data_IF_502019170372
#
_entry.id   IF_502019170372
#
_cell.length_a   1.000
_cell.length_b   1.000
_cell.length_c   1.000
_cell.angle_alpha   90.00
_cell.angle_beta   90.00
_cell.angle_gamma   90.00
#
_symmetry.space_group_name_H-M   'P 1'
#
loop_
_entity.id
_entity.type
_entity.pdbx_description
1 polymer ?
#
# COMPACT_ATOMS: atom_id res chain seq x y z
N UNK A 1 19.48 2.44 14.53
CA UNK A 1 18.23 2.30 13.77
C UNK A 1 18.00 1.33 12.62
N UNK A 2 17.08 0.40 13.36
CA UNK A 2 16.53 -0.61 12.23
C UNK A 2 16.12 -0.50 11.17
N UNK A 3 16.58 -0.91 9.80
CA UNK A 3 16.53 -0.47 8.36
C UNK A 3 15.10 -1.35 8.03
N UNK A 4 13.76 -0.89 8.12
CA UNK A 4 12.58 -1.53 7.57
C UNK A 4 12.73 -1.41 6.01
N UNK A 5 13.13 -2.64 5.70
CA UNK A 5 13.38 -2.51 3.91
C UNK A 5 12.26 -3.37 3.28
N UNK A 6 11.60 -2.67 1.96
CA UNK A 6 10.61 -2.94 1.51
C UNK A 6 10.14 -2.26 0.16
N UNK A 7 9.03 -2.18 -0.31
CA UNK A 7 8.49 -1.46 -1.81
C UNK A 7 7.87 -0.45 -1.22
N UNK A 8 8.47 0.95 -1.93
CA UNK A 8 7.54 2.23 -1.86
C UNK A 8 7.05 2.50 -3.08
N UNK A 9 5.81 2.99 -2.82
CA UNK A 9 4.68 2.94 -4.10
C UNK A 9 4.37 4.11 -3.96
N UNK A 10 4.87 4.76 -4.54
CA UNK A 10 4.32 6.81 -5.02
C UNK A 10 2.97 6.84 -5.78
N UNK A 11 1.98 7.43 -5.06
CA UNK A 11 0.91 7.81 -6.44
C UNK A 11 -0.17 6.45 -5.98
N UNK A 12 0.11 5.99 -4.74
CA UNK A 12 -0.94 4.75 -4.88
C UNK A 12 -2.30 4.56 -4.11
N UNK A 13 -2.94 5.86 -4.64
CA UNK A 13 -4.54 6.40 -4.64
C UNK A 13 -5.41 5.66 -5.82
N UNK A 14 -4.90 5.57 -6.55
CA UNK A 14 -5.64 5.25 -7.98
C UNK A 14 -5.04 4.44 -8.81
N UNK A 15 -5.39 3.79 -9.68
CA UNK A 15 -4.87 3.51 -11.28
C UNK A 15 -3.83 2.57 -11.02
N UNK A 16 -3.00 2.33 -11.90
CA UNK A 16 -1.47 1.48 -11.88
C UNK A 16 -0.61 1.59 -10.32
N UNK A 17 -0.96 2.48 -9.98
CA UNK A 17 -0.30 2.97 -8.38
C UNK A 17 -0.74 2.23 -7.36
N UNK A 18 -1.98 2.38 -7.29
CA UNK A 18 -3.20 1.33 -6.55
C UNK A 18 -3.20 -0.06 -6.45
N UNK A 19 -3.04 -0.51 -7.40
CA UNK A 19 -2.82 -2.20 -8.58
C UNK A 19 -1.40 -2.66 -8.05
N UNK A 20 -0.08 -1.90 -8.20
CA UNK A 20 0.76 -2.32 -7.78
C UNK A 20 1.02 -2.38 -6.26
N UNK A 21 0.54 -1.44 -5.36
CA UNK A 21 0.87 -1.41 -4.34
C UNK A 21 0.06 -2.76 -3.64
N UNK A 22 -1.22 -3.01 -4.13
CA UNK A 22 -2.03 -4.19 -3.66
C UNK A 22 -1.35 -5.68 -4.14
N UNK A 23 -0.37 -5.77 -5.57
CA UNK A 23 -0.27 -6.54 -5.89
C UNK A 23 0.85 -7.34 -5.18
N UNK A 24 2.25 -6.08 -4.72
CA UNK A 24 3.11 -6.04 -4.19
C UNK A 24 2.96 -7.23 -2.43
N UNK A 25 1.63 -6.20 -1.92
CA UNK A 25 1.01 -6.78 -0.53
C UNK A 25 0.63 -7.91 -0.57
N UNK A 26 -0.02 -8.50 -1.88
CA UNK A 26 -0.20 -9.82 -2.09
C UNK A 26 0.61 -10.95 -2.25
N UNK A 27 1.85 -10.55 -2.98
CA UNK A 27 2.89 -11.78 -2.73
C UNK A 27 4.05 -11.38 -1.35
N UNK A 28 3.06 -10.77 -0.18
CA UNK A 28 4.12 -10.74 0.66
C UNK A 28 4.97 -9.69 1.25
N UNK A 29 5.20 -8.69 0.39
CA UNK A 29 6.16 -7.73 0.00
C UNK A 29 5.75 -6.66 1.55
N UNK A 30 6.24 -5.74 2.32
CA UNK A 30 6.35 -4.94 3.12
C UNK A 30 5.88 -3.94 2.34
N UNK A 31 4.94 -3.56 2.24
CA UNK A 31 4.81 -1.76 1.18
C UNK A 31 4.18 -0.52 1.89
N UNK A 32 5.09 0.47 1.31
CA UNK A 32 4.79 1.65 2.13
C UNK A 32 3.94 2.48 0.71
N UNK A 33 2.82 2.64 0.89
CA UNK A 33 1.94 3.59 0.04
C UNK A 33 1.89 5.02 0.17
N UNK A 34 2.03 5.78 -0.46
CA UNK A 34 1.65 7.45 -0.59
C UNK A 34 1.32 7.85 -1.46
N UNK A 35 -0.01 9.10 -1.10
CA UNK A 35 -0.79 9.98 -1.83
C UNK A 35 -1.02 10.45 -1.24
N UNK A 36 -1.32 11.92 -2.08
CA UNK A 36 -2.29 13.11 -1.23
C UNK A 36 -3.42 12.57 -1.18
N UNK A 37 -4.18 11.69 -1.21
CA UNK A 37 -5.78 11.24 -0.86
C UNK A 37 -5.64 9.98 0.04
N UNK A 38 -5.77 10.16 1.45
CA UNK A 38 -5.60 9.66 2.09
C UNK A 38 -7.06 8.15 2.42
N UNK A 39 -7.95 9.17 2.34
CA UNK A 39 -9.33 8.13 2.04
C UNK A 39 -9.28 7.16 1.17
N UNK A 40 -8.61 7.38 0.19
CA UNK A 40 -8.35 6.08 -0.88
C UNK A 40 -7.06 5.20 -0.28
N UNK A 41 -5.96 5.59 -0.12
CA UNK A 41 -5.26 4.45 0.68
C UNK A 41 -5.55 3.33 2.15
N UNK A 42 -6.57 4.42 2.70
CA UNK A 42 -7.45 4.02 3.74
C UNK A 42 -8.43 2.49 3.18
N UNK A 43 -9.29 2.68 2.10
CA UNK A 43 -9.95 1.86 0.81
C UNK A 43 -9.25 1.22 0.57
N UNK A 44 -8.04 0.97 0.00
CA UNK A 44 -7.09 0.73 -0.59
C UNK A 44 -7.04 -0.67 0.65
N UNK A 45 -6.59 -0.08 1.74
CA UNK A 45 -6.42 -1.32 3.43
C UNK A 45 -7.45 -1.95 3.34
N UNK A 46 -8.46 -1.27 3.68
CA UNK A 46 -9.89 -1.96 3.93
C UNK A 46 -10.50 -3.24 2.77
N UNK A 47 -9.88 -2.84 1.54
CA UNK A 47 -9.75 -3.96 0.27
C UNK A 47 -8.56 -5.31 0.84
N UNK A 48 -7.64 -5.17 1.18
CA UNK A 48 -6.40 -5.84 1.44
C UNK A 48 -6.73 -6.51 2.59
N UNK A 49 -7.17 -6.54 3.77
CA UNK A 49 -7.82 -6.64 5.23
C UNK A 49 -8.70 -7.93 4.46
N UNK A 50 -9.57 -7.80 3.87
CA UNK A 50 -10.31 -8.93 3.17
C UNK A 50 -9.52 -10.40 2.74
N UNK A 51 -8.31 -9.93 2.67
CA UNK A 51 -7.36 -10.99 1.96
C UNK A 51 -5.98 -11.16 3.57
N UNK A 52 -5.97 -10.86 4.38
CA UNK A 52 -5.80 -10.80 6.07
C UNK A 52 -3.99 -9.80 5.16
N UNK A 53 -4.35 -8.68 4.24
CA UNK A 53 -3.09 -8.30 3.68
C UNK A 53 -3.41 -6.45 4.40
N UNK A 54 -2.03 -5.51 4.36
CA UNK A 54 -2.26 -4.46 4.57
C UNK A 54 -0.63 -3.93 3.77
N UNK A 55 -1.13 -2.24 3.63
CA UNK A 55 -0.03 -1.82 3.36
C UNK A 55 -0.24 -0.63 4.67
N UNK A 56 1.25 -0.18 4.95
CA UNK A 56 1.91 1.10 5.42
C UNK A 56 1.54 2.34 4.90
N UNK A 57 0.41 3.24 5.40
CA UNK A 57 -0.13 4.30 4.55
C UNK A 57 0.95 5.50 4.71
N UNK A 58 1.19 6.45 4.25
CA UNK A 58 1.60 7.56 4.13
C UNK A 58 0.88 9.37 3.61
N UNK A 59 0.48 9.80 3.94
CA UNK A 59 -0.37 10.89 3.06
C UNK A 59 0.54 11.81 2.41
#
# INVERSE_FOLDING_TARGET
>A
MDKSSGVWITGASSGIGRATAAEFARVGCKVFASARRSAELERLNSELEKENRSVEIFP
#
